data_IF_395786499158
#
_entry.id   IF_395786499158
#
_cell.length_a   1.000
_cell.length_b   1.000
_cell.length_c   1.000
_cell.angle_alpha   90.00
_cell.angle_beta   90.00
_cell.angle_gamma   90.00
#
_symmetry.space_group_name_H-M   'P 1'
#
loop_
_entity.id
_entity.type
_entity.pdbx_description
1 polymer ?
#
# COMPACT_ATOMS: atom_id res chain seq x y z
N UNK A 1 8.78 -2.42 -3.85
CA UNK A 1 9.95 -2.57 -4.45
C UNK A 1 10.16 -4.08 -4.18
N UNK A 2 10.45 -5.25 -3.33
CA UNK A 2 10.45 -6.10 -2.91
C UNK A 2 9.34 -7.15 -3.94
N UNK A 3 8.37 -7.13 -4.16
CA UNK A 3 7.37 -7.62 -4.89
C UNK A 3 7.79 -8.15 -6.23
N UNK A 4 8.51 -7.23 -7.01
CA UNK A 4 8.87 -7.51 -8.12
C UNK A 4 10.44 -8.03 -8.52
N UNK A 5 10.68 -8.40 -7.39
CA UNK A 5 11.92 -8.79 -7.22
C UNK A 5 12.34 -9.91 -6.42
N UNK A 6 11.08 -10.82 -6.24
CA UNK A 6 11.17 -11.63 -5.14
C UNK A 6 12.19 -13.08 -5.09
N UNK A 7 11.76 -13.19 -6.27
CA UNK A 7 12.41 -14.42 -6.95
C UNK A 7 13.63 -14.79 -7.00
N UNK A 8 14.30 -13.33 -7.19
CA UNK A 8 15.91 -13.09 -7.24
C UNK A 8 16.27 -12.57 -5.78
N UNK A 9 15.48 -12.37 -5.29
CA UNK A 9 15.73 -12.08 -2.97
C UNK A 9 15.76 -13.51 -2.90
N UNK A 10 14.55 -14.09 -3.37
CA UNK A 10 15.10 -15.69 -2.67
C UNK A 10 16.02 -16.35 -3.32
N UNK A 11 16.32 -16.14 -4.39
CA UNK A 11 17.66 -17.09 -5.04
C UNK A 11 19.12 -16.56 -4.08
N UNK A 12 19.33 -15.29 -4.30
CA UNK A 12 20.46 -14.70 -3.43
C UNK A 12 20.94 -15.45 -1.91
N UNK A 13 19.53 -15.95 -1.36
CA UNK A 13 19.54 -16.34 0.32
C UNK A 13 19.16 -17.96 0.00
N UNK A 14 19.04 -18.54 -1.15
CA UNK A 14 18.75 -19.88 -0.85
C UNK A 14 17.38 -20.19 -0.56
N UNK A 15 16.49 -19.16 -0.40
CA UNK A 15 15.49 -19.89 0.40
C UNK A 15 14.29 -19.58 -0.69
N UNK A 16 12.84 -20.30 -0.61
CA UNK A 16 11.98 -20.37 -1.42
C UNK A 16 11.27 -19.07 -1.43
N UNK A 17 10.58 -18.40 -2.64
CA UNK A 17 9.60 -17.38 -2.68
C UNK A 17 8.75 -17.58 -1.82
N UNK A 18 8.48 -17.87 -0.52
CA UNK A 18 7.53 -18.22 -0.22
C UNK A 18 8.08 -17.65 1.85
N UNK A 19 9.26 -18.39 1.78
CA UNK A 19 10.52 -18.17 2.88
C UNK A 19 10.61 -16.42 2.51
N UNK A 20 11.21 -15.96 1.23
CA UNK A 20 11.31 -14.45 1.18
C UNK A 20 10.52 -13.58 0.63
N UNK A 21 9.33 -14.17 0.99
CA UNK A 21 7.77 -12.80 1.31
C UNK A 21 7.59 -12.85 2.57
N UNK A 22 7.73 -13.71 3.65
CA UNK A 22 7.98 -13.09 5.17
C UNK A 22 8.50 -11.64 5.63
N UNK A 23 9.43 -11.12 4.86
CA UNK A 23 9.47 -9.79 4.90
C UNK A 23 8.80 -8.80 4.71
N UNK A 24 8.32 -9.11 3.47
CA UNK A 24 6.97 -8.51 2.93
C UNK A 24 5.91 -8.62 4.41
N UNK A 25 5.42 -9.34 5.28
CA UNK A 25 4.38 -9.74 5.95
C UNK A 25 5.53 -8.61 7.60
N UNK A 26 6.86 -9.06 7.72
CA UNK A 26 7.01 -8.26 9.14
C UNK A 26 7.44 -6.94 8.92
N UNK A 27 7.87 -6.48 7.55
CA UNK A 27 7.48 -5.09 7.26
C UNK A 27 5.81 -4.69 7.73
N UNK A 28 4.62 -4.89 6.89
CA UNK A 28 3.94 -4.36 6.85
C UNK A 28 3.44 -4.80 8.71
N UNK A 29 3.68 -5.81 9.09
CA UNK A 29 2.85 -5.82 10.53
C UNK A 29 3.99 -4.63 11.75
N UNK A 30 5.29 -4.81 11.38
CA UNK A 30 5.73 -3.82 11.52
C UNK A 30 5.07 -2.36 11.29
N UNK A 31 4.71 -2.17 10.21
CA UNK A 31 4.13 -0.51 10.29
C UNK A 31 2.58 -0.57 10.90
N UNK A 32 1.81 -1.91 10.84
CA UNK A 32 1.11 -1.38 11.54
C UNK A 32 0.93 -1.42 13.18
N UNK A 33 2.22 -2.11 13.66
CA UNK A 33 1.74 -2.03 15.10
C UNK A 33 2.71 -0.80 15.64
N UNK A 34 3.69 -0.27 14.65
CA UNK A 34 4.69 0.95 14.95
C UNK A 34 3.79 2.39 14.68
N UNK A 35 2.64 2.53 14.01
CA UNK A 35 1.99 3.50 13.19
C UNK A 35 1.37 4.10 14.62
N UNK A 36 1.14 4.05 15.15
CA UNK A 36 0.38 4.90 16.32
C UNK A 36 1.12 5.27 17.61
N UNK A 37 2.34 4.54 18.13
CA UNK A 37 3.36 4.11 19.22
C UNK A 37 4.44 5.77 18.58
N UNK A 38 4.98 5.46 17.62
CA UNK A 38 5.51 6.11 16.84
C UNK A 38 4.69 7.73 16.58
N UNK A 39 4.14 7.79 15.72
CA UNK A 39 3.32 9.29 15.89
C UNK A 39 2.92 9.80 17.11
N UNK A 40 2.48 8.99 18.02
CA UNK A 40 2.90 9.89 19.19
C UNK A 40 3.98 10.45 19.95
N UNK A 41 4.94 9.31 19.77
CA UNK A 41 6.02 10.04 20.08
C UNK A 41 6.69 11.53 19.03
N UNK A 42 6.47 10.88 18.22
CA UNK A 42 7.27 11.41 16.72
C UNK A 42 5.84 13.30 16.67
N UNK A 43 5.09 13.42 16.95
CA UNK A 43 3.90 14.28 17.08
C UNK A 43 4.81 15.53 18.60
N UNK A 44 5.96 15.35 19.11
CA UNK A 44 6.52 15.97 20.26
C UNK A 44 7.87 16.84 19.57
N UNK A 45 7.88 16.22 18.13
CA UNK A 45 8.98 16.89 18.05
C UNK A 45 8.67 18.35 16.54
N UNK A 46 9.38 19.36 16.41
CA UNK A 46 9.40 19.96 15.05
C UNK A 46 8.86 19.71 13.99
N UNK A 47 8.33 20.00 12.82
CA UNK A 47 7.55 19.32 11.94
C UNK A 47 8.67 18.24 10.91
N UNK A 48 9.98 20.10 10.80
CA UNK A 48 10.56 19.83 9.86
C UNK A 48 11.55 18.90 10.20
N UNK A 49 12.33 19.03 11.88
CA UNK A 49 13.51 17.69 12.28
C UNK A 49 12.58 16.11 12.64
N UNK A 50 11.14 16.46 12.39
CA UNK A 50 10.50 15.00 12.23
C UNK A 50 10.50 14.28 11.03
N UNK A 51 10.07 15.13 9.92
CA UNK A 51 9.97 14.45 8.26
C UNK A 51 12.07 14.18 7.97
N UNK A 52 12.65 15.32 8.48
CA UNK A 52 14.35 14.96 8.42
C UNK A 52 14.12 13.78 8.54
N UNK A 53 14.09 13.42 10.31
CA UNK A 53 14.58 12.26 10.84
C UNK A 53 13.83 10.88 10.59
N UNK A 54 12.46 11.16 9.70
CA UNK A 54 11.70 9.95 9.32
C UNK A 54 12.49 9.48 7.81
N UNK A 55 13.31 10.33 6.94
CA UNK A 55 13.75 10.54 5.71
C UNK A 55 15.04 9.64 5.92
N UNK A 56 15.47 10.50 6.73
CA UNK A 56 17.10 9.83 7.19
C UNK A 56 16.53 8.15 7.63
N UNK A 57 15.73 8.06 8.38
CA UNK A 57 15.58 6.27 9.33
C UNK A 57 15.44 5.86 7.78
N UNK A 58 14.44 6.31 7.04
CA UNK A 58 14.17 5.46 5.39
C UNK A 58 15.26 5.32 4.82
N UNK A 59 16.18 6.42 4.64
CA UNK A 59 17.72 5.95 3.48
C UNK A 59 18.36 5.47 4.37
N UNK A 60 18.16 4.98 5.54
CA UNK A 60 19.47 4.00 6.42
C UNK A 60 19.02 2.83 6.53
N UNK A 61 17.94 2.85 6.52
CA UNK A 61 17.17 1.17 6.50
C UNK A 61 16.92 0.75 5.05
N UNK A 62 17.23 1.41 3.68
CA UNK A 62 17.52 1.33 2.22
C UNK A 62 19.24 1.21 2.44
N UNK A 63 19.71 2.03 2.51
CA UNK A 63 21.54 1.25 2.49
C UNK A 63 21.51 -0.35 3.20
N UNK A 64 21.05 -0.13 4.63
CA UNK A 64 21.04 -1.85 5.75
C UNK A 64 20.18 -2.73 4.69
N UNK A 65 19.20 -2.55 4.02
CA UNK A 65 18.80 -3.72 3.21
C UNK A 65 19.90 -3.89 1.70
N UNK A 66 20.00 -2.70 1.33
CA UNK A 66 20.94 -3.31 0.25
C UNK A 66 22.35 -3.79 0.56
N UNK A 67 22.98 -4.05 1.60
CA UNK A 67 24.17 -4.31 2.08
C UNK A 67 24.00 -5.68 3.08
N UNK A 68 22.62 -6.09 2.81
CA UNK A 68 22.30 -6.77 4.07
C UNK A 68 23.17 -8.49 3.80
N UNK A 69 24.27 -9.16 4.43
CA UNK A 69 24.74 -10.21 3.84
C UNK A 69 24.26 -11.30 4.29
N UNK A 70 22.68 -11.35 5.30
CA UNK A 70 22.08 -12.46 5.60
C UNK A 70 20.61 -11.79 5.07
N UNK A 71 19.41 -13.22 5.09
CA UNK A 71 18.08 -12.91 5.24
C UNK A 71 17.56 -12.11 6.49
N UNK A 72 17.90 -12.75 7.63
CA UNK A 72 17.36 -11.91 9.13
C UNK A 72 18.42 -10.38 9.12
N UNK A 73 19.63 -10.27 8.81
CA UNK A 73 20.02 -9.07 8.22
C UNK A 73 18.66 -8.03 7.74
N UNK A 74 18.48 -8.76 6.44
CA UNK A 74 17.40 -7.87 5.62
C UNK A 74 16.36 -7.67 5.99
N UNK A 75 15.54 -8.54 7.11
CA UNK A 75 14.21 -8.25 7.59
C UNK A 75 14.69 -7.43 8.81
N UNK A 76 15.72 -7.25 9.76
CA UNK A 76 16.00 -6.13 10.27
C UNK A 76 15.89 -5.18 9.65
N UNK A 77 16.22 -4.69 8.36
CA UNK A 77 16.91 -3.73 7.71
C UNK A 77 15.32 -3.03 7.35
N UNK A 78 14.56 -4.16 6.85
CA UNK A 78 13.09 -3.76 6.70
C UNK A 78 11.86 -3.13 7.88
N UNK A 79 12.06 -3.93 9.21
CA UNK A 79 11.59 -3.59 10.33
C UNK A 79 12.18 -1.54 10.57
N UNK A 80 13.42 -1.14 10.24
CA UNK A 80 13.95 -0.14 9.72
C UNK A 80 13.20 1.26 9.05
N UNK A 81 13.07 -0.04 7.94
CA UNK A 81 12.06 1.17 7.04
C UNK A 81 10.79 1.33 7.41
N UNK A 82 10.29 0.05 8.07
CA UNK A 82 8.99 0.37 8.85
C UNK A 82 8.94 1.33 9.85
N UNK A 83 9.51 1.17 10.36
CA UNK A 83 9.39 2.73 11.64
C UNK A 83 9.04 3.98 10.70
N UNK A 84 10.02 4.07 9.86
CA UNK A 84 10.18 5.52 8.87
C UNK A 84 8.42 5.32 7.97
N UNK A 85 8.27 4.31 7.69
CA UNK A 85 7.01 4.93 6.85
C UNK A 85 5.74 4.74 8.16
N UNK A 86 5.93 4.39 9.07
CA UNK A 86 4.66 4.32 10.01
C UNK A 86 4.71 5.74 10.72
N UNK A 87 5.20 6.92 10.20
CA UNK A 87 4.88 8.14 10.74
C UNK A 87 5.08 8.79 9.56
N UNK A 88 5.57 8.71 8.15
CA UNK A 88 5.33 9.64 6.97
C UNK A 88 4.22 9.88 6.87
N UNK A 89 3.38 9.45 6.52
CA UNK A 89 2.59 9.70 5.93
C UNK A 89 1.73 10.59 6.55
N UNK A 90 1.55 10.40 7.89
CA UNK A 90 0.64 11.34 8.79
C UNK A 90 1.46 12.79 8.89
N UNK A 91 2.92 13.11 8.93
CA UNK A 91 3.85 14.08 8.83
C UNK A 91 3.40 14.70 7.61
N UNK A 92 3.83 14.00 6.22
CA UNK A 92 3.61 14.32 4.84
C UNK A 92 2.56 15.34 4.02
N UNK A 93 1.66 14.81 4.45
CA UNK A 93 0.16 15.58 4.57
C UNK A 93 0.21 16.95 5.27
N UNK A 94 0.28 16.53 6.52
CA UNK A 94 0.35 18.36 7.18
C UNK A 94 1.42 18.99 7.01
N UNK A 95 2.48 18.88 6.59
CA UNK A 95 3.30 19.74 6.36
C UNK A 95 3.13 20.51 4.83
N UNK A 96 2.28 19.46 4.13
CA UNK A 96 1.97 20.39 2.68
C UNK A 96 1.78 21.31 2.64
N UNK A 97 -0.09 20.94 3.72
CA UNK A 97 -0.69 21.34 3.98
C UNK A 97 -0.14 22.79 4.24
N UNK A 98 0.68 23.13 5.22
CA UNK A 98 1.04 24.31 5.95
C UNK A 98 2.67 24.69 5.32
N UNK A 99 3.20 24.57 4.65
CA UNK A 99 4.27 24.90 3.64
C UNK A 99 3.56 26.14 2.75
N UNK A 100 2.50 26.27 1.92
CA UNK A 100 1.63 26.81 1.71
C UNK A 100 0.27 27.77 2.21
N UNK A 101 -0.09 28.85 1.51
CA UNK A 101 -1.09 29.97 1.84
C UNK A 101 -1.88 28.68 1.62
N UNK A 102 -3.11 29.08 2.57
CA UNK A 102 -4.72 28.22 2.79
C UNK A 102 -5.26 28.19 1.20
N UNK A 103 -4.90 29.38 0.42
CA UNK A 103 -5.50 29.03 -0.91
C UNK A 103 -4.78 27.61 -1.67
N UNK A 104 -3.54 27.58 -1.02
CA UNK A 104 -2.73 26.59 -2.38
C UNK A 104 -2.59 25.06 -1.78
N UNK A 105 -3.30 25.20 0.06
CA UNK A 105 -3.44 23.92 0.56
C UNK A 105 -4.28 22.39 -0.27
N UNK A 106 -4.77 22.27 -0.65
CA UNK A 106 -5.44 21.59 -1.73
C UNK A 106 -4.86 21.29 -2.93
N UNK A 107 -3.73 22.23 -3.35
CA UNK A 107 -2.91 21.80 -4.76
C UNK A 107 -1.86 21.27 -3.67
N UNK A 108 -1.07 21.54 -2.64
CA UNK A 108 -0.37 20.73 -1.97
C UNK A 108 -0.68 19.24 -1.71
N UNK A 109 -1.44 18.93 -1.09
CA UNK A 109 -2.31 17.62 -1.28
C UNK A 109 -2.23 17.03 -2.29
N UNK A 110 -2.91 17.16 -3.29
CA UNK A 110 -2.93 16.81 -4.88
C UNK A 110 -1.77 16.59 -5.26
N UNK A 111 -0.62 17.27 -5.16
CA UNK A 111 0.70 17.07 -5.84
C UNK A 111 1.51 15.73 -4.77
N UNK A 112 1.48 15.77 -3.16
CA UNK A 112 1.54 14.47 -2.60
C UNK A 112 0.69 13.32 -3.22
N UNK A 113 -0.37 13.20 -3.45
CA UNK A 113 -1.24 12.36 -4.40
C UNK A 113 -0.72 12.15 -5.62
N UNK A 114 -0.28 12.99 -6.63
CA UNK A 114 0.15 12.72 -7.49
C UNK A 114 1.34 11.73 -7.63
N UNK A 115 2.25 12.74 -6.82
CA UNK A 115 3.68 12.21 -6.39
C UNK A 115 3.37 10.45 -6.12
N UNK A 116 2.67 10.28 -5.48
CA UNK A 116 2.43 8.77 -4.73
C UNK A 116 1.96 7.73 -6.01
N UNK A 117 1.09 8.46 -6.96
CA UNK A 117 0.43 7.93 -7.93
C UNK A 117 1.64 7.36 -8.99
N UNK A 118 2.67 8.31 -9.36
CA UNK A 118 3.65 8.11 -9.86
C UNK A 118 4.75 7.21 -9.39
N UNK A 119 4.26 7.31 -7.90
CA UNK A 119 5.28 5.68 -7.71
C UNK A 119 5.11 4.52 -7.62
N UNK A 120 4.02 4.35 -7.23
CA UNK A 120 2.90 3.40 -7.33
C UNK A 120 3.23 2.25 -9.26
N UNK A 121 2.83 3.47 -9.93
CA UNK A 121 2.79 3.13 -11.33
C UNK A 121 4.23 2.59 -11.92
N UNK A 122 5.23 3.51 -11.61
CA UNK A 122 6.83 2.98 -11.89
C UNK A 122 7.67 2.72 -11.17
N UNK A 123 7.13 2.53 -9.63
CA UNK A 123 8.51 1.97 -8.70
C UNK A 123 8.50 0.57 -8.75
N UNK A 124 7.66 -0.03 -8.95
CA UNK A 124 7.44 -1.36 -9.10
C UNK A 124 8.54 -2.08 -10.98
N UNK A 125 7.98 -1.36 -11.85
CA UNK A 125 8.86 -1.39 -13.00
C UNK A 125 10.54 -1.40 -13.11
N UNK A 126 10.27 -0.27 -12.40
CA UNK A 126 11.57 0.59 -12.28
C UNK A 126 12.53 0.01 -11.32
N UNK A 127 11.82 -0.43 -10.35
CA UNK A 127 12.56 -1.09 -8.97
C UNK A 127 12.96 -2.82 -10.00
N UNK A 128 11.96 -3.23 -10.10
CA UNK A 128 12.77 -4.28 -11.08
C UNK A 128 13.42 -4.63 -12.39
N UNK A 129 13.14 -3.33 -12.96
CA UNK A 129 14.21 -2.94 -14.40
C UNK A 129 16.05 -2.86 -13.85
N UNK A 130 15.99 -1.74 -12.62
CA UNK A 130 17.12 -1.78 -12.05
C UNK A 130 17.73 -3.37 -11.53
N UNK A 131 16.95 -4.05 -10.63
CA UNK A 131 17.36 -5.26 -9.85
C UNK A 131 17.82 -6.54 -11.46
N UNK A 132 17.32 -6.06 -12.34
CA UNK A 132 17.45 -7.33 -13.29
C UNK A 132 18.67 -6.69 -14.54
N UNK A 133 18.80 -5.68 -14.17
CA UNK A 133 20.13 -4.79 -14.79
C UNK A 133 21.30 -4.72 -14.04
N UNK A 134 21.37 -4.75 -12.50
CA UNK A 134 22.16 -4.26 -11.60
C UNK A 134 22.18 -4.75 -10.40
N UNK A 135 21.29 -5.78 -10.37
CA UNK A 135 20.90 -6.96 -9.20
C UNK A 135 20.28 -5.98 -8.06
N UNK A 136 19.08 -6.64 -7.78
CA UNK A 136 18.24 -6.23 -6.79
C UNK A 136 18.84 -5.44 -5.29
N UNK A 137 20.13 -5.33 -4.66
CA UNK A 137 20.64 -4.86 -3.96
C UNK A 137 20.80 -3.14 -4.46
N UNK A 138 21.05 -3.12 -5.70
CA UNK A 138 21.20 -1.57 -5.92
C UNK A 138 19.92 -0.84 -5.93
N UNK A 139 18.22 -2.00 -6.65
CA UNK A 139 17.30 -1.53 -6.55
C UNK A 139 17.00 -0.53 -4.77
N UNK A 140 17.58 -0.91 -3.72
CA UNK A 140 17.33 -0.62 -2.21
C UNK A 140 18.41 0.61 -2.34
N UNK A 141 20.13 0.70 -2.72
CA UNK A 141 20.93 1.03 -2.91
C UNK A 141 20.29 2.78 -3.43
N UNK A 142 19.83 2.76 -4.89
CA UNK A 142 19.07 3.72 -5.80
C UNK A 142 18.25 4.34 -4.94
N UNK A 143 16.87 3.97 -4.21
CA UNK A 143 15.97 4.09 -3.17
C UNK A 143 16.52 5.02 -2.08
N UNK A 144 17.74 4.61 -1.51
CA UNK A 144 17.68 4.91 -0.07
C UNK A 144 18.75 6.13 -0.48
N UNK A 145 19.85 6.28 -1.65
CA UNK A 145 20.30 7.39 -2.63
C UNK A 145 19.56 8.72 -2.82
N UNK A 146 18.07 8.78 -3.34
CA UNK A 146 17.28 9.31 -3.55
C UNK A 146 16.63 10.11 -2.57
N UNK A 147 15.98 9.04 -1.03
CA UNK A 147 15.85 9.40 0.00
C UNK A 147 17.12 10.25 0.22
N UNK A 148 18.15 9.85 0.58
CA UNK A 148 19.42 10.49 0.74
C UNK A 148 19.40 12.31 -0.15
N UNK A 149 18.90 12.51 -0.94
CA UNK A 149 19.43 13.48 -1.65
C UNK A 149 17.99 14.63 -1.34
N UNK A 150 16.61 13.66 -1.03
CA UNK A 150 15.83 14.58 -0.60
C UNK A 150 16.04 14.98 0.83
N UNK A 151 16.54 14.09 1.78
CA UNK A 151 16.61 14.80 3.05
C UNK A 151 17.62 15.64 2.68
N UNK A 152 19.33 15.75 2.35
CA UNK A 152 19.78 17.22 2.28
C UNK A 152 18.85 18.24 1.84
N UNK A 153 17.90 18.54 0.57
CA UNK A 153 17.41 19.32 -0.38
C UNK A 153 16.10 19.90 0.92
N UNK A 154 15.71 19.11 1.27
CA UNK A 154 14.97 19.57 2.10
C UNK A 154 15.03 20.18 3.51
N UNK A 155 16.41 19.36 4.20
CA UNK A 155 17.26 20.19 5.25
C UNK A 155 17.07 21.89 4.83
N UNK A 156 17.70 22.03 3.54
CA UNK A 156 18.78 23.24 2.81
C UNK A 156 16.76 24.12 2.68
N UNK A 157 16.13 23.41 1.98
CA UNK A 157 14.65 24.78 1.64
C UNK A 157 13.93 24.71 2.41
N UNK A 158 13.77 23.64 3.16
CA UNK A 158 12.58 23.88 3.95
C UNK A 158 12.40 24.60 5.44
N UNK A 159 11.58 25.86 5.91
CA UNK A 159 11.79 26.90 6.74
C UNK A 159 11.57 25.43 8.32
N UNK A 160 12.04 25.89 9.25
CA UNK A 160 11.68 25.84 10.70
C UNK A 160 9.96 25.95 11.10
N UNK A 161 9.08 24.92 11.25
CA UNK A 161 7.88 25.02 11.21
C UNK A 161 7.54 24.19 13.26
N UNK A 162 6.85 25.03 13.79
CA UNK A 162 7.08 25.02 15.13
C UNK A 162 5.65 23.47 15.29
N UNK A 163 6.29 22.66 16.53
CA UNK A 163 5.64 21.42 16.26
C UNK A 163 3.49 21.13 16.67
N UNK A 164 3.00 20.64 15.58
CA UNK A 164 2.04 21.00 15.92
C UNK A 164 1.24 20.98 16.95
N UNK A 165 -0.39 20.53 17.16
CA UNK A 165 -1.01 20.07 18.10
C UNK A 165 -0.69 18.84 18.55
N UNK A 166 -0.14 18.17 19.64
CA UNK A 166 0.11 17.03 19.75
C UNK A 166 -0.71 15.38 19.65
N UNK A 167 -0.41 14.67 18.86
CA UNK A 167 -1.48 13.71 18.51
C UNK A 167 -1.75 13.08 19.42
N UNK A 168 -3.37 12.92 19.71
CA UNK A 168 -3.78 12.05 21.18
C UNK A 168 -4.68 10.92 20.47
N UNK A 169 -4.21 9.83 21.16
CA UNK A 169 -5.42 8.46 21.27
C UNK A 169 -6.64 8.66 21.50
N UNK A 170 -6.78 9.92 22.56
CA UNK A 170 -8.30 10.26 23.07
C UNK A 170 -9.41 9.96 22.08
N UNK A 171 -9.62 10.11 20.83
CA UNK A 171 -10.63 9.75 19.84
C UNK A 171 -10.92 8.47 20.06
N UNK A 172 -9.62 7.96 19.96
CA UNK A 172 -10.06 6.42 18.96
C UNK A 172 -10.89 4.99 19.94
N UNK A 173 -11.25 5.43 21.14
CA UNK A 173 -12.51 4.90 21.72
C UNK A 173 -13.91 5.37 20.82
N UNK A 174 -14.06 6.73 20.38
CA UNK A 174 -15.49 6.96 19.64
C UNK A 174 -15.11 6.57 18.59
N UNK A 175 -14.07 6.58 17.49
CA UNK A 175 -13.84 5.94 16.16
C UNK A 175 -14.24 4.38 16.08
N UNK A 176 -13.79 3.70 17.38
CA UNK A 176 -13.78 2.53 17.31
C UNK A 176 -15.99 1.79 17.69
N UNK A 177 -16.44 2.41 18.32
CA UNK A 177 -17.45 2.85 18.56
C UNK A 177 -18.74 2.91 17.89
N UNK A 178 -18.18 3.32 16.70
CA UNK A 178 -18.85 3.81 15.15
C UNK A 178 -19.35 2.97 14.62
N UNK A 179 -20.01 2.06 14.21
CA UNK A 179 -20.35 1.01 13.43
C UNK A 179 -20.12 0.80 12.00
N UNK A 180 -20.30 1.90 11.25
CA UNK A 180 -20.20 2.04 9.96
C UNK A 180 -18.44 2.04 9.71
N UNK A 181 -17.56 2.65 10.40
CA UNK A 181 -16.12 2.71 10.71
C UNK A 181 -15.50 1.53 10.70
N UNK A 182 -16.23 0.75 11.80
CA UNK A 182 -15.92 -1.19 12.17
C UNK A 182 -15.95 -1.72 10.33
N UNK A 183 -17.36 -1.12 10.12
CA UNK A 183 -17.20 -2.04 8.93
C UNK A 183 -16.24 -1.67 7.61
N UNK A 184 -16.44 -0.45 7.58
CA UNK A 184 -15.62 0.00 6.45
C UNK A 184 -13.89 -0.81 6.95
N UNK A 185 -13.55 -0.96 8.03
CA UNK A 185 -12.20 -1.26 8.38
C UNK A 185 -11.98 -2.61 7.90
N UNK A 186 -13.12 -3.38 8.73
CA UNK A 186 -13.19 -4.89 8.88
C UNK A 186 -13.52 -5.65 7.12
N UNK A 187 -13.95 -4.34 5.84
CA UNK A 187 -13.85 -4.88 4.72
C UNK A 187 -12.53 -4.63 4.17
N UNK A 188 -12.00 -3.24 4.52
CA UNK A 188 -10.55 -2.88 4.52
C UNK A 188 -9.02 -3.94 4.33
N UNK A 189 -9.68 -4.65 5.58
CA UNK A 189 -8.45 -5.71 6.37
C UNK A 189 -9.18 -7.01 5.26
N UNK A 190 -9.92 -7.53 4.78
CA UNK A 190 -10.29 -8.43 3.91
C UNK A 190 -9.82 -8.12 2.36
N UNK A 191 -10.24 -7.33 2.17
CA UNK A 191 -9.76 -6.80 0.72
C UNK A 191 -8.36 -6.69 0.59
N UNK A 192 -7.80 -5.99 1.51
CA UNK A 192 -6.67 -6.18 1.57
C UNK A 192 -5.27 -7.38 1.83
N UNK A 193 -5.67 -8.79 2.69
CA UNK A 193 -5.37 -9.54 2.50
C UNK A 193 -5.66 -10.31 1.31
N UNK A 194 -6.91 -10.24 0.78
CA UNK A 194 -7.33 -11.23 -0.13
C UNK A 194 -6.47 -10.48 -2.01
N UNK A 195 -6.02 -9.37 -1.46
CA UNK A 195 -5.24 -8.79 -2.72
C UNK A 195 -4.35 -9.36 -2.35
N UNK A 196 -3.47 -9.03 -1.28
CA UNK A 196 -2.01 -8.97 -1.32
C UNK A 196 -1.47 -10.85 -0.71
N UNK A 197 -2.32 -11.60 -0.68
CA UNK A 197 -2.52 -12.63 -0.37
C UNK A 197 -1.53 -13.17 -2.02
N UNK A 198 -1.98 -13.07 -3.55
CA UNK A 198 -2.06 -13.44 -4.64
C UNK A 198 -0.89 -12.16 -5.25
N UNK A 199 -0.99 -10.53 -4.67
CA UNK A 199 -0.06 -9.85 -5.35
C UNK A 199 1.25 -9.59 -4.77
N UNK A 200 1.58 -10.33 -3.58
CA UNK A 200 3.06 -10.06 -3.30
C UNK A 200 4.05 -11.70 -4.18
N UNK A 201 3.19 -12.38 -4.56
CA UNK A 201 3.67 -13.36 -5.28
C UNK A 201 2.95 -13.22 -6.94
N UNK A 202 3.00 -12.09 -7.10
CA UNK A 202 2.54 -11.66 -8.56
C UNK A 202 3.57 -12.44 -10.04
N UNK A 203 4.55 -11.85 -9.51
CA UNK A 203 5.83 -12.03 -10.29
C UNK A 203 6.18 -13.32 -10.31
N UNK A 204 6.64 -14.19 -9.47
CA UNK A 204 6.55 -15.77 -9.51
C UNK A 204 5.26 -16.52 -10.47
N UNK A 205 4.06 -15.98 -9.86
CA UNK A 205 3.42 -16.41 -10.73
C UNK A 205 3.20 -16.02 -12.12
N UNK A 206 3.50 -14.98 -12.24
CA UNK A 206 3.57 -14.98 -13.86
C UNK A 206 4.84 -15.65 -14.84
N UNK A 207 6.06 -15.70 -13.86
CA UNK A 207 7.29 -16.78 -14.38
C UNK A 207 7.49 -17.67 -14.48
N UNK A 208 6.50 -18.74 -13.55
CA UNK A 208 5.87 -20.21 -13.31
C UNK A 208 4.90 -21.00 -13.58
N UNK A 209 3.65 -20.08 -13.36
CA UNK A 209 2.28 -20.31 -13.79
C UNK A 209 1.98 -19.73 -15.35
N UNK A 210 2.27 -18.72 -15.83
CA UNK A 210 1.95 -18.16 -17.04
C UNK A 210 3.14 -18.37 -18.17
N UNK A 211 4.63 -18.65 -17.31
CA UNK A 211 5.20 -18.87 -18.32
C UNK A 211 5.86 -17.53 -19.11
N UNK A 212 5.88 -16.25 -18.69
CA UNK A 212 5.93 -15.06 -19.06
C UNK A 212 7.32 -14.85 -18.90
N UNK A 213 8.00 -14.24 -20.06
CA UNK A 213 9.35 -13.54 -20.26
C UNK A 213 9.64 -12.41 -19.06
N UNK A 214 10.64 -12.34 -18.31
CA UNK A 214 11.43 -11.01 -17.82
C UNK A 214 10.79 -10.20 -18.48
N UNK A 215 11.05 -9.41 -19.67
CA UNK A 215 10.56 -8.39 -20.02
C UNK A 215 8.73 -8.05 -20.29
N UNK A 216 8.77 -9.22 -20.83
CA UNK A 216 6.52 -9.45 -20.51
C UNK A 216 6.07 -9.40 -19.30
N UNK A 217 6.82 -9.42 -17.78
CA UNK A 217 6.19 -9.77 -16.53
C UNK A 217 6.80 -8.13 -16.72
N UNK A 218 7.57 -7.27 -16.30
CA UNK A 218 7.62 -6.05 -16.57
C UNK A 218 7.12 -5.31 -17.41
N UNK A 219 6.58 -5.10 -18.38
CA UNK A 219 5.42 -4.90 -18.93
C UNK A 219 3.98 -5.31 -18.26
N UNK A 220 3.66 -6.42 -17.39
CA UNK A 220 2.70 -6.75 -17.27
C UNK A 220 1.99 -5.61 -16.21
N UNK A 221 3.80 -6.03 -14.86
CA UNK A 221 3.62 -4.90 -14.03
C UNK A 221 3.41 -3.41 -13.99
N UNK A 222 3.75 -3.20 -15.42
CA UNK A 222 3.78 -1.54 -15.99
C UNK A 222 1.87 -1.24 -16.40
N UNK A 223 1.52 -2.27 -17.02
CA UNK A 223 0.29 -1.79 -17.66
C UNK A 223 -0.78 -2.12 -16.38
N UNK A 224 -0.30 -3.00 -14.80
CA UNK A 224 -1.02 -2.81 -14.21
C UNK A 224 -1.28 -1.71 -12.73
N UNK A 225 -0.05 -0.93 -12.81
CA UNK A 225 0.39 0.45 -12.56
C UNK A 225 -0.44 1.44 -13.44
N UNK A 226 -0.34 1.55 -14.69
CA UNK A 226 -1.10 2.31 -15.31
C UNK A 226 -2.30 2.17 -15.05
N UNK A 227 -2.99 1.30 -15.06
CA UNK A 227 -4.54 0.98 -15.10
C UNK A 227 -4.95 1.40 -13.89
N UNK A 228 -4.18 1.40 -12.77
CA UNK A 228 -4.67 1.92 -11.23
C UNK A 228 -4.83 3.62 -11.66
N UNK A 229 -4.37 3.88 -12.39
CA UNK A 229 -4.03 5.58 -13.28
C UNK A 229 -5.73 5.91 -13.78
N UNK A 230 -6.46 4.88 -14.44
CA UNK A 230 -7.43 4.70 -14.74
C UNK A 230 -8.65 4.95 -13.57
N UNK A 231 -8.42 3.95 -12.84
CA UNK A 231 -9.28 3.89 -11.41
C UNK A 231 -9.32 4.90 -10.67
N UNK A 232 -8.20 5.47 -10.58
CA UNK A 232 -8.36 7.17 -9.83
C UNK A 232 -9.03 8.15 -10.87
N UNK A 233 -8.55 7.68 -12.20
CA UNK A 233 -9.38 8.84 -12.72
C UNK A 233 -10.92 8.50 -12.88
N UNK A 234 -11.41 7.81 -13.41
CA UNK A 234 -12.91 6.74 -12.96
C UNK A 234 -13.36 7.44 -11.38
N UNK A 235 -12.78 7.32 -10.21
CA UNK A 235 -13.27 7.65 -9.45
C UNK A 235 -13.42 9.05 -9.53
N UNK A 236 -12.70 9.94 -9.69
CA UNK A 236 -13.22 11.28 -10.01
C UNK A 236 -13.99 11.98 -11.12
N UNK A 237 -14.45 11.08 -11.95
CA UNK A 237 -15.38 10.97 -13.08
C UNK A 237 -17.15 10.37 -12.28
N UNK A 238 -17.14 9.85 -11.58
CA UNK A 238 -18.01 8.69 -11.43
C UNK A 238 -18.18 8.62 -10.06
N UNK A 239 -17.45 8.96 -9.42
CA UNK A 239 -17.66 8.14 -7.37
C UNK A 239 -19.31 9.45 -7.23
N UNK A 240 -18.68 10.46 -7.62
CA UNK A 240 -20.11 11.48 -6.95
C UNK A 240 -21.50 11.55 -7.05
N UNK A 241 -21.52 11.32 -8.69
CA UNK A 241 -23.04 10.63 -9.23
C UNK A 241 -23.60 9.01 -9.12
N UNK A 242 -22.40 8.22 -8.89
CA UNK A 242 -22.93 7.13 -8.66
C UNK A 242 -22.05 6.06 -7.49
N UNK A 243 -22.10 6.65 -6.71
CA UNK A 243 -21.14 6.44 -5.20
C UNK A 243 -21.45 4.34 -4.93
N UNK A 244 -22.69 4.30 -4.68
CA UNK A 244 -22.86 2.87 -4.51
C UNK A 244 -22.59 1.57 -5.83
N UNK A 245 -23.18 2.14 -7.23
CA UNK A 245 -22.43 1.07 -8.31
C UNK A 245 -20.74 1.41 -8.24
N UNK A 246 -20.38 2.38 -8.17
CA UNK A 246 -19.20 2.44 -8.22
C UNK A 246 -18.31 1.57 -6.92
N UNK A 247 -18.82 1.97 -5.81
CA UNK A 247 -18.26 1.19 -4.48
C UNK A 247 -18.69 -0.93 -5.04
N UNK A 248 -19.34 -1.17 -5.46
CA UNK A 248 -19.95 -2.30 -5.98
C UNK A 248 -19.14 -3.39 -7.13
N UNK A 249 -19.00 -1.90 -7.58
CA UNK A 249 -17.88 -2.78 -9.39
C UNK A 249 -16.99 -2.75 -8.94
N UNK A 250 -16.27 -1.64 -7.99
CA UNK A 250 -14.33 -1.75 -8.28
C UNK A 250 -14.68 -2.96 -7.13
N UNK A 251 -15.10 -3.10 -5.91
CA UNK A 251 -14.88 -3.86 -5.02
C UNK A 251 -15.23 -5.60 -5.43
N UNK A 252 -16.03 -5.62 -6.51
CA UNK A 252 -16.31 -6.69 -6.86
C UNK A 252 -15.30 -7.54 -8.22
N UNK A 253 -14.77 -6.66 -8.96
CA UNK A 253 -13.51 -6.53 -9.55
C UNK A 253 -12.16 -7.16 -9.57
N UNK A 254 -11.77 -6.57 -8.01
CA UNK A 254 -10.57 -7.48 -7.35
C UNK A 254 -10.81 -8.82 -7.07
N UNK A 255 -12.15 -9.21 -6.40
CA UNK A 255 -12.14 -11.02 -6.65
C UNK A 255 -12.20 -11.40 -7.84
N UNK A 256 -12.99 -10.96 -8.96
CA UNK A 256 -13.02 -11.37 -10.08
C UNK A 256 -11.59 -11.20 -11.34
N UNK A 257 -10.84 -10.67 -10.72
CA UNK A 257 -9.77 -10.40 -11.38
C UNK A 257 -8.71 -11.40 -10.88
N UNK A 258 -8.36 -11.81 -9.56
CA UNK A 258 -8.32 -12.89 -8.29
C UNK A 258 -8.32 -13.91 -9.12
N UNK A 259 -9.90 -14.32 -9.29
CA UNK A 259 -10.09 -15.71 -9.39
C UNK A 259 -9.86 -15.91 -10.94
N UNK A 260 -9.85 -14.75 -12.13
CA UNK A 260 -9.44 -15.27 -13.18
C UNK A 260 -8.03 -15.30 -13.28
N UNK A 261 -7.20 -15.25 -12.61
CA UNK A 261 -5.76 -14.93 -12.66
C UNK A 261 -4.80 -16.70 -13.01
N UNK A 262 -5.79 -17.75 -12.80
CA UNK A 262 -5.02 -18.83 -12.67
C UNK A 262 -5.71 -19.26 -14.83
N UNK A 263 -6.67 -19.01 -14.44
CA UNK A 263 -7.62 -19.58 -16.13
C UNK A 263 -6.87 -18.37 -17.18
N UNK A 264 -6.32 -17.52 -17.04
CA UNK A 264 -5.43 -15.75 -17.53
C UNK A 264 -4.29 -16.29 -18.12
N UNK A 265 -4.05 -17.58 -17.13
CA UNK A 265 -2.58 -17.97 -17.59
C UNK A 265 -1.87 -18.82 -18.53
N UNK A 266 -3.17 -19.21 -19.60
CA UNK A 266 -2.81 -19.50 -20.81
C UNK A 266 -2.10 -18.65 -22.32
N UNK A 267 -2.18 -16.98 -21.40
CA UNK A 267 -2.29 -16.22 -22.68
C UNK A 267 -1.61 -15.06 -22.35
N UNK A 268 -0.61 -14.27 -22.76
CA UNK A 268 -0.24 -13.08 -22.35
C UNK A 268 -1.38 -12.16 -22.21
N UNK A 269 -1.96 -12.43 -23.21
CA UNK A 269 -3.54 -10.94 -23.66
C UNK A 269 -3.85 -11.27 -22.66
N UNK A 270 -4.94 -12.38 -22.01
CA UNK A 270 -5.78 -12.70 -20.92
C UNK A 270 -4.90 -12.47 -19.90
N UNK A 271 -3.71 -12.16 -19.30
CA UNK A 271 -2.98 -12.18 -18.21
C UNK A 271 -3.20 -10.45 -18.01
N UNK A 272 -2.50 -9.90 -19.70
CA UNK A 272 -2.59 -8.73 -19.26
C UNK A 272 -3.92 -7.97 -18.75
N UNK A 273 -5.09 -8.21 -19.46
CA UNK A 273 -5.95 -7.70 -19.39
C UNK A 273 -6.73 -7.85 -17.92
N UNK A 274 -6.52 -9.17 -17.17
CA UNK A 274 -6.69 -9.70 -15.90
C UNK A 274 -6.11 -8.53 -14.74
N UNK A 275 -4.63 -8.87 -15.12
CA UNK A 275 -3.76 -7.35 -14.35
C UNK A 275 -3.97 -6.12 -14.55
N UNK A 276 -4.60 -5.80 -15.63
CA UNK A 276 -5.20 -4.26 -16.16
C UNK A 276 -6.64 -4.11 -14.96
N UNK A 277 -7.64 -4.94 -14.90
CA UNK A 277 -8.58 -5.11 -14.70
C UNK A 277 -8.34 -4.91 -12.72
N UNK A 278 -7.63 -5.73 -12.48
CA UNK A 278 -7.33 -5.87 -11.08
C UNK A 278 -6.76 -4.79 -10.55
N UNK A 279 -5.82 -4.10 -11.23
CA UNK A 279 -5.35 -3.02 -10.97
C UNK A 279 -5.96 -1.40 -11.04
N UNK A 280 -6.86 -1.42 -12.07
CA UNK A 280 -7.91 -0.55 -12.31
C UNK A 280 -8.88 -0.70 -11.13
N UNK A 281 -9.48 -1.71 -10.49
CA UNK A 281 -10.05 -1.64 -9.27
C UNK A 281 -9.62 -1.73 -8.09
N UNK A 282 -8.70 -2.35 -8.12
CA UNK A 282 -7.78 -1.95 -6.21
C UNK A 282 -7.53 -0.55 -6.38
N UNK A 283 -6.76 0.23 -7.09
CA UNK A 283 -6.88 1.71 -6.90
C UNK A 283 -7.94 2.65 -6.68
N UNK A 284 -8.97 2.08 -7.53
CA UNK A 284 -10.38 2.44 -7.51
C UNK A 284 -11.10 3.00 -6.32
N UNK A 285 -10.87 1.10 -5.59
CA UNK A 285 -11.78 1.16 -4.04
C UNK A 285 -11.31 1.31 -3.22
N UNK A 286 -9.78 1.67 -2.95
CA UNK A 286 -8.90 2.03 -2.33
C UNK A 286 -9.03 3.54 -2.07
N UNK A 287 -9.36 4.15 -3.15
CA UNK A 287 -9.19 6.36 -3.01
C UNK A 287 -11.18 5.76 -2.54
N UNK A 288 -11.51 5.79 -3.10
CA UNK A 288 -13.16 5.60 -2.46
C UNK A 288 -13.63 5.47 -1.29
N UNK A 289 -12.68 4.08 -0.66
CA UNK A 289 -12.55 3.47 0.38
C UNK A 289 -12.06 5.26 1.61
N UNK A 290 -11.11 5.67 0.93
CA UNK A 290 -10.27 6.74 1.89
C UNK A 290 -11.23 8.26 1.82
N UNK A 291 -12.21 8.23 0.97
CA UNK A 291 -13.28 9.31 0.65
C UNK A 291 -14.40 9.03 1.78
N UNK A 292 -14.54 7.80 1.78
CA UNK A 292 -15.58 7.37 2.67
C UNK A 292 -15.47 7.75 4.17
N UNK A 293 -14.50 7.39 4.85
CA UNK A 293 -13.51 7.31 5.49
C UNK A 293 -14.01 8.77 5.99
N UNK A 294 -13.32 9.84 5.47
CA UNK A 294 -13.21 10.80 5.68
C UNK A 294 -14.61 11.83 5.71
N UNK A 295 -15.23 11.18 4.81
CA UNK A 295 -16.74 11.97 4.64
C UNK A 295 -17.65 11.51 6.02
N UNK A 296 -17.07 10.29 6.96
CA UNK A 296 -18.00 10.18 7.80
C UNK A 296 -17.17 10.09 9.15
N UNK A 297 -16.05 10.84 9.07
CA UNK A 297 -15.53 11.23 10.16
C UNK A 297 -14.87 12.93 10.51
N UNK A 298 -15.27 13.09 11.60
CA UNK A 298 -15.42 14.98 12.14
C UNK A 298 -13.75 14.89 11.73
N UNK A 299 -14.08 16.41 11.28
CA UNK A 299 -12.72 17.13 10.87
C UNK A 299 -11.48 16.51 11.84
N UNK A 300 -11.33 17.12 13.08
CA UNK A 300 -10.77 16.59 14.80
C UNK A 300 -10.19 15.60 14.63
N UNK A 301 -11.14 14.64 14.18
CA UNK A 301 -11.00 12.75 13.82
C UNK A 301 -10.11 12.48 12.97
N UNK A 302 -9.91 12.74 12.08
CA UNK A 302 -9.88 12.56 10.08
C UNK A 302 -8.33 11.57 10.22
N UNK A 303 -7.38 12.47 10.76
CA UNK A 303 -5.78 12.13 11.30
C UNK A 303 -5.79 11.11 12.08
N UNK A 304 -6.65 10.70 13.12
CA UNK A 304 -6.37 9.26 14.01
C UNK A 304 -7.24 8.28 12.98
N UNK A 305 -8.81 8.32 12.16
CA UNK A 305 -9.33 7.55 11.37
C UNK A 305 -8.32 7.28 10.16
N UNK A 306 -7.64 7.91 9.38
CA UNK A 306 -6.89 7.65 8.60
C UNK A 306 -5.68 6.74 8.98
N UNK A 307 -5.40 6.98 10.74
CA UNK A 307 -3.72 6.27 10.86
C UNK A 307 -4.62 4.85 10.88
N UNK A 308 -5.54 4.77 11.53
CA UNK A 308 -6.37 3.59 11.68
C UNK A 308 -6.33 2.72 10.36
N UNK A 309 -6.72 3.61 9.74
CA UNK A 309 -7.09 2.83 8.33
C UNK A 309 -5.93 2.16 7.56
N UNK A 310 -4.77 3.06 7.51
CA UNK A 310 -3.45 2.64 6.74
C UNK A 310 -2.89 1.38 7.37
N UNK A 311 -2.87 1.60 9.21
CA UNK A 311 -2.80 0.38 9.63
C UNK A 311 -3.43 -0.76 9.81
N UNK A 312 -4.67 -0.91 9.88
CA UNK A 312 -5.16 -2.09 9.03
C UNK A 312 -5.50 -2.32 7.61
N UNK A 313 -4.89 -1.34 7.04
CA UNK A 313 -4.74 -1.80 5.21
C UNK A 313 -3.01 -2.40 5.67
N UNK A 314 -1.96 -1.91 6.42
CA UNK A 314 -1.04 -2.94 6.46
C UNK A 314 -1.12 -4.38 7.08
N UNK A 315 -1.84 -4.42 8.12
CA UNK A 315 -2.59 -5.59 8.79
C UNK A 315 -2.84 -6.86 7.35
N UNK A 316 -3.09 -6.38 6.78
CA UNK A 316 -4.25 -6.78 5.73
C UNK A 316 -2.78 -7.33 4.59
N UNK A 317 -2.03 -6.40 4.03
CA UNK A 317 -0.67 -6.58 3.18
C UNK A 317 -0.02 -7.59 4.49
N UNK A 318 0.32 -7.85 5.29
CA UNK A 318 0.79 -8.34 6.16
C UNK A 318 0.69 -9.83 6.42
N UNK A 319 -0.80 -9.90 6.35
CA UNK A 319 -1.42 -11.55 6.63
C UNK A 319 -1.57 -11.77 5.48
N UNK A 320 -2.18 -11.62 4.31
CA UNK A 320 -1.82 -11.36 3.01
C UNK A 320 -1.02 -12.50 2.58
N UNK A 321 -0.05 -11.73 2.96
CA UNK A 321 1.08 -12.18 1.92
C UNK A 321 2.27 -13.04 2.76
N UNK A 322 2.04 -13.77 3.88
CA UNK A 322 1.52 -14.24 5.12
C UNK A 322 1.02 -15.40 4.24
N UNK A 323 -0.25 -15.26 4.13
CA UNK A 323 -1.23 -16.58 3.36
C UNK A 323 -0.48 -17.34 1.82
N UNK A 324 -0.43 -16.12 1.46
CA UNK A 324 0.70 -16.56 0.05
C UNK A 324 1.12 -16.98 0.04
N UNK A 325 2.15 -17.09 1.08
CA UNK A 325 3.43 -17.91 1.17
C UNK A 325 3.13 -19.44 1.65
N UNK A 326 1.99 -19.44 2.62
CA UNK A 326 1.37 -20.89 2.85
C UNK A 326 0.34 -21.69 1.54
N UNK A 327 -0.23 -20.67 1.33
CA UNK A 327 -0.46 -21.35 -0.08
C UNK A 327 1.23 -21.59 -0.88
N UNK A 328 1.67 -20.88 -1.66
CA UNK A 328 3.03 -21.68 -2.18
C UNK A 328 3.57 -22.66 -1.75
N UNK A 329 3.83 -22.46 -0.48
CA UNK A 329 4.58 -23.18 0.18
C UNK A 329 3.70 -25.27 0.27
N UNK A 330 2.24 -25.01 0.11
CA UNK A 330 1.64 -26.13 0.41
C UNK A 330 1.00 -26.72 -1.15
N UNK A 331 -0.25 -25.93 -1.28
CA UNK A 331 -1.21 -26.63 -2.80
C UNK A 331 -0.29 -25.63 -3.87
N UNK A 332 0.91 -25.05 -3.48
CA UNK A 332 1.23 -24.39 -5.11
C UNK A 332 1.12 -22.96 -5.11
N UNK A 333 1.62 -22.10 -5.98
CA UNK A 333 1.60 -21.00 -6.33
C UNK A 333 0.47 -20.48 -7.23
N UNK A 334 0.12 -21.62 -8.39
CA UNK A 334 -0.61 -22.01 -9.37
C UNK A 334 -2.47 -21.13 -8.39
N UNK A 335 -2.52 -21.52 -7.11
CA UNK A 335 -3.59 -21.30 -5.76
C UNK A 335 -4.03 -20.03 -5.22
N UNK A 336 -2.85 -19.10 -5.54
CA UNK A 336 -2.97 -17.59 -5.19
C UNK A 336 -4.07 -17.13 -5.51
N UNK A 337 -4.15 -16.79 -6.63
CA UNK A 337 -5.42 -16.46 -7.32
C UNK A 337 -6.85 -16.61 -6.69
N UNK A 338 -6.83 -17.94 -6.82
CA UNK A 338 -8.27 -18.42 -6.01
C UNK A 338 -8.23 -18.56 -4.58
N UNK A 339 -7.25 -18.48 -3.36
CA UNK A 339 -7.24 -18.27 -2.32
C UNK A 339 -7.31 -16.50 -2.17
N UNK A 340 -6.67 -15.87 -2.66
CA UNK A 340 -6.52 -14.37 -2.29
C UNK A 340 -8.02 -13.90 -2.55
N UNK A 341 -8.77 -14.68 -4.24
CA UNK A 341 -10.28 -14.36 -4.42
C UNK A 341 -11.11 -14.74 -3.75
N UNK A 342 -10.82 -15.73 -2.64
CA UNK A 342 -12.23 -16.34 -1.73
C UNK A 342 -12.34 -15.42 -0.65
N UNK A 343 -10.52 -14.88 0.31
CA UNK A 343 -10.90 -13.58 1.26
C UNK A 343 -11.78 -12.89 0.54
N UNK A 344 -10.97 -11.88 -0.68
CA UNK A 344 -11.73 -10.91 -1.05
C UNK A 344 -13.47 -10.65 -1.19
N UNK A 345 -13.40 -11.85 -1.65
CA UNK A 345 -15.54 -12.18 -1.77
C UNK A 345 -15.95 -12.28 -0.35
N UNK A 346 -15.28 -12.68 0.30
CA UNK A 346 -15.74 -12.41 2.02
C UNK A 346 -15.72 -11.10 2.30
N UNK A 347 -14.96 -10.09 1.52
CA UNK A 347 -14.64 -8.78 1.73
C UNK A 347 -16.12 -8.21 1.08
N UNK A 348 -16.15 -8.07 0.26
CA UNK A 348 -17.85 -8.48 -0.83
C UNK A 348 -18.80 -8.36 -0.16
N UNK A 349 -19.30 -9.80 0.57
CA UNK A 349 -20.25 -9.91 1.09
C UNK A 349 -20.38 -8.97 2.39
N UNK A 350 -19.46 -8.80 3.36
CA UNK A 350 -19.86 -7.63 4.56
C UNK A 350 -19.72 -6.13 3.97
N UNK A 351 -19.20 -6.00 2.55
CA UNK A 351 -19.80 -4.97 2.13
C UNK A 351 -21.02 -4.24 2.00
N UNK A 352 -21.29 -5.29 1.35
CA UNK A 352 -23.05 -5.37 0.40
C UNK A 352 -24.04 -5.70 1.83
N UNK A 353 -23.63 -6.60 2.76
CA UNK A 353 -24.60 -6.87 3.92
C UNK A 353 -24.28 -5.84 5.10
N UNK A 354 -23.32 -5.43 5.44
CA UNK A 354 -23.26 -4.34 6.54
C UNK A 354 -23.05 -2.78 6.20
N UNK A 355 -22.00 -3.23 5.60
CA UNK A 355 -21.33 -1.75 5.33
C UNK A 355 -22.21 -0.79 4.16
N UNK A 356 -22.87 -1.18 2.97
CA UNK A 356 -23.85 -0.46 2.57
C UNK A 356 -24.41 -0.11 3.02
N UNK A 357 -25.55 -1.11 3.25
CA UNK A 357 -26.51 -0.41 5.07
C UNK A 357 -26.35 0.35 5.42
N UNK A 358 -24.91 0.51 6.10
CA UNK A 358 -24.46 1.45 7.37
C UNK A 358 -24.33 3.25 6.79
N UNK A 359 -23.33 2.61 5.67
CA UNK A 359 -23.57 4.34 5.04
C UNK A 359 -24.61 5.06 4.28
N UNK A 360 -25.74 4.00 4.15
CA UNK A 360 -27.32 4.51 3.75
C UNK A 360 -27.36 5.39 4.82
N UNK A 361 -27.55 4.92 5.75
CA UNK A 361 -28.11 5.39 7.26
C UNK A 361 -27.42 6.28 8.09
N UNK A 362 -26.12 6.30 7.94
CA UNK A 362 -25.64 7.74 8.34
C UNK A 362 -25.63 8.23 7.45
N UNK A 363 -25.86 9.77 8.35
CA UNK A 363 -25.58 11.39 7.44
C UNK A 363 -24.21 11.35 7.53
N UNK A 364 -23.58 12.28 6.54
CA UNK A 364 -22.50 13.14 6.11
C UNK A 364 -22.33 13.83 7.43
N UNK A 365 -21.43 13.82 8.49
CA UNK A 365 -21.05 14.70 9.22
C UNK A 365 -20.67 16.17 8.20
N UNK A 366 -20.96 16.86 8.83
CA UNK A 366 -20.75 18.21 8.33
C UNK A 366 -19.68 18.92 8.48
#
# INVERSE_FOLDING_TARGET
>A
MPIGLLTDIAASFSLTEAQAGIMISVYAWGVMLLSLPLMVFASRFEFKRMLLGVLAVFSLGQFLSAVAPTYPILVCARLVVACAHAVFWSVASIMASRLVDTRHGALAISMIATGSSIAQIFGLPLGRAIGLAVGWRMTFAVVGGLSAIAVVYQAAVFPAMPAGERFTVKQLPELLKNPLLIALYAVTVFMATGYYASYSYVEPFLAQVAHVDAGAITMTLTAFGCSGLLGSWLFGRLFDGHRFPFLAITLSGVPVALLLMGPAASSLVTVLAVCALWGCCATAFNVAFQAELIKHTPADSSAVAMSIFSGLFNLGIGTGTAIGGAVVSGPGIAWIGFVGGAIAVVGVILAITVLFPAIRRAKPVA
#
